data_IF_620449773748
#
_entry.id   IF_620449773748
#
_cell.length_a   1.000
_cell.length_b   1.000
_cell.length_c   1.000
_cell.angle_alpha   90.00
_cell.angle_beta   90.00
_cell.angle_gamma   90.00
#
_symmetry.space_group_name_H-M   'P 1'
#
loop_
_entity.id
_entity.type
_entity.pdbx_description
1 polymer ?
#
# COMPACT_ATOMS: atom_id res chain seq x y z
N UNK A 1 9.62 -60.69 -27.42
CA UNK A 1 10.50 -59.81 -27.37
C UNK A 1 10.52 -58.50 -28.59
N UNK A 2 10.22 -57.44 -27.94
CA UNK A 2 10.35 -56.23 -27.16
C UNK A 2 9.09 -55.30 -27.11
N UNK A 3 9.41 -55.02 -26.27
CA UNK A 3 7.75 -53.68 -25.42
C UNK A 3 7.32 -52.81 -26.58
N UNK A 4 6.50 -52.58 -27.03
CA UNK A 4 6.34 -50.61 -28.10
C UNK A 4 4.55 -50.49 -27.08
N UNK A 5 4.07 -51.22 -26.47
CA UNK A 5 2.86 -50.49 -25.48
C UNK A 5 3.01 -49.94 -24.11
N UNK A 6 3.82 -49.21 -24.24
CA UNK A 6 4.63 -48.60 -22.88
C UNK A 6 4.72 -47.04 -23.11
N UNK A 7 3.55 -46.31 -24.47
CA UNK A 7 3.44 -44.65 -24.87
C UNK A 7 2.13 -44.31 -24.22
N UNK A 8 1.47 -45.23 -24.41
CA UNK A 8 -0.24 -45.07 -24.01
C UNK A 8 -0.40 -44.36 -22.42
N UNK A 9 0.34 -45.05 -20.98
CA UNK A 9 -0.10 -44.64 -20.20
C UNK A 9 0.43 -43.14 -19.66
N UNK A 10 1.56 -42.99 -20.03
CA UNK A 10 2.23 -41.43 -20.52
C UNK A 10 1.58 -40.30 -20.40
N UNK A 11 0.61 -40.48 -21.68
CA UNK A 11 0.08 -39.19 -22.22
C UNK A 11 -1.67 -38.94 -21.39
N UNK A 12 -1.87 -39.98 -20.46
CA UNK A 12 -3.08 -40.34 -20.06
C UNK A 12 -2.81 -39.31 -18.48
N UNK A 13 -1.49 -39.26 -17.89
CA UNK A 13 -0.85 -38.70 -16.77
C UNK A 13 -0.99 -37.13 -17.19
N UNK A 14 -0.52 -36.95 -18.03
CA UNK A 14 -0.40 -35.28 -18.32
C UNK A 14 -1.97 -34.87 -18.28
N UNK A 15 -2.88 -35.60 -18.91
CA UNK A 15 -4.08 -34.87 -18.52
C UNK A 15 -4.63 -34.41 -17.11
N UNK A 16 -3.89 -35.03 -15.94
CA UNK A 16 -4.63 -34.68 -14.88
C UNK A 16 -3.78 -33.36 -14.50
N UNK A 17 -2.97 -32.77 -15.29
CA UNK A 17 -2.14 -31.57 -14.63
C UNK A 17 -3.12 -30.65 -14.65
N UNK A 18 -3.99 -30.29 -12.86
CA UNK A 18 -4.99 -29.53 -12.47
C UNK A 18 -4.48 -27.77 -13.40
N UNK A 19 -5.46 -27.63 -13.67
CA UNK A 19 -5.74 -25.57 -14.02
C UNK A 19 -5.27 -25.36 -12.49
N UNK A 20 -3.96 -24.91 -12.79
CA UNK A 20 -3.74 -23.76 -11.42
C UNK A 20 -4.53 -22.68 -11.39
N UNK A 21 -5.68 -22.18 -11.02
CA UNK A 21 -6.53 -21.20 -11.21
C UNK A 21 -5.51 -20.22 -9.68
N UNK A 22 -4.51 -18.92 -11.00
CA UNK A 22 -4.51 -17.88 -9.46
C UNK A 22 -5.42 -17.56 -9.20
N UNK A 23 -5.50 -17.32 -7.47
CA UNK A 23 -5.88 -16.76 -7.39
C UNK A 23 -5.82 -15.21 -7.44
N UNK A 24 -6.30 -13.83 -8.15
CA UNK A 24 -5.84 -12.31 -7.94
C UNK A 24 -6.48 -11.78 -6.77
N UNK A 25 -5.35 -11.98 -5.68
CA UNK A 25 -5.56 -11.20 -4.83
C UNK A 25 -5.78 -9.71 -4.92
N UNK A 26 -6.86 -9.51 -4.36
CA UNK A 26 -7.83 -8.09 -4.30
C UNK A 26 -6.92 -6.92 -3.73
N UNK A 27 -6.21 -7.07 -3.45
CA UNK A 27 -4.84 -6.08 -2.42
C UNK A 27 -4.43 -5.37 -3.39
N UNK A 28 -4.29 -5.81 -4.90
CA UNK A 28 -3.44 -4.67 -5.80
C UNK A 28 -4.79 -3.66 -6.62
N UNK A 29 -5.58 -4.35 -6.52
CA UNK A 29 -6.48 -2.79 -6.82
C UNK A 29 -6.65 -2.43 -6.11
N UNK A 30 -6.91 -2.50 -4.60
CA UNK A 30 -7.18 -1.39 -3.36
C UNK A 30 -5.76 -0.30 -3.18
N UNK A 31 -4.92 -1.27 -3.06
CA UNK A 31 -3.63 -0.03 -3.64
C UNK A 31 -3.68 0.79 -4.45
N UNK A 32 -3.80 0.52 -5.56
CA UNK A 32 -3.68 1.58 -7.19
C UNK A 32 -4.71 2.68 -6.73
N UNK A 33 -5.98 2.32 -6.42
CA UNK A 33 -6.91 3.63 -6.17
C UNK A 33 -6.83 4.31 -5.26
N UNK A 34 -6.50 4.05 -4.12
CA UNK A 34 -5.87 4.94 -2.90
C UNK A 34 -4.11 5.81 -3.41
N UNK A 35 -3.65 5.13 -3.69
CA UNK A 35 -2.65 5.81 -5.04
C UNK A 35 -3.03 7.11 -5.52
N UNK A 36 -3.82 6.80 -6.37
CA UNK A 36 -4.51 7.75 -7.21
C UNK A 36 -5.27 9.15 -6.36
N UNK A 37 -5.98 8.48 -5.12
CA UNK A 37 -6.57 9.84 -4.49
C UNK A 37 -5.04 10.82 -3.63
N UNK A 38 -4.08 9.95 -3.33
CA UNK A 38 -3.31 10.38 -2.43
C UNK A 38 -1.97 11.63 -3.13
N UNK A 39 -1.48 12.30 -2.58
CA UNK A 39 -0.83 13.09 -3.08
C UNK A 39 0.61 12.49 -3.71
N UNK A 40 1.36 13.09 -4.72
CA UNK A 40 2.29 12.56 -5.05
C UNK A 40 3.68 12.69 -4.25
N UNK A 41 4.73 12.12 -4.39
CA UNK A 41 5.88 12.20 -3.26
C UNK A 41 6.53 13.62 -4.43
N UNK A 42 7.18 14.29 -3.23
CA UNK A 42 7.67 15.65 -4.19
C UNK A 42 6.65 16.80 -4.28
N UNK A 43 5.63 16.63 -3.74
CA UNK A 43 4.60 18.12 -4.04
C UNK A 43 4.80 18.65 -2.95
N UNK A 44 5.06 20.12 -3.18
CA UNK A 44 5.29 21.05 -1.70
C UNK A 44 3.34 20.59 -0.74
N UNK A 45 3.77 21.48 0.64
CA UNK A 45 2.87 21.54 1.43
C UNK A 45 1.84 22.58 0.85
N UNK A 46 2.25 23.37 -0.33
CA UNK A 46 0.94 24.14 -0.37
C UNK A 46 0.66 23.59 -1.64
N UNK A 47 0.84 23.19 -2.49
CA UNK A 47 0.61 22.14 -3.30
C UNK A 47 -0.61 21.45 -3.19
N UNK A 48 -0.34 20.51 -1.84
CA UNK A 48 -0.99 19.49 -1.25
C UNK A 48 -2.38 20.17 -0.83
N UNK A 49 -1.75 21.48 0.64
CA UNK A 49 -2.93 22.03 0.71
C UNK A 49 -3.67 22.76 -0.42
N UNK A 50 -3.99 23.29 -1.50
CA UNK A 50 -4.18 23.71 -2.54
C UNK A 50 -4.75 22.77 -3.02
N UNK A 51 -4.96 21.28 -3.47
CA UNK A 51 -5.59 20.22 -3.92
C UNK A 51 -6.32 19.32 -2.82
N UNK A 52 -6.29 19.52 -1.82
CA UNK A 52 -6.86 18.58 -0.84
C UNK A 52 -7.47 19.26 0.63
N UNK A 53 -6.86 20.77 0.81
CA UNK A 53 -7.75 21.27 1.26
C UNK A 53 -6.64 21.70 3.02
N UNK A 54 -7.23 22.49 3.65
CA UNK A 54 -6.66 22.14 5.11
C UNK A 54 -6.38 20.85 5.76
N UNK A 55 -5.69 20.52 6.38
CA UNK A 55 -5.48 19.08 7.05
C UNK A 55 -6.35 19.00 8.43
N UNK A 56 -6.45 18.14 8.75
CA UNK A 56 -7.81 18.10 9.44
C UNK A 56 -6.76 18.54 10.99
N UNK A 57 -5.44 17.95 11.26
CA UNK A 57 -4.57 18.09 12.24
C UNK A 57 -3.22 17.94 11.51
N UNK A 58 -2.39 19.14 12.26
CA UNK A 58 -0.96 19.36 12.17
C UNK A 58 -0.41 18.98 13.23
N UNK A 59 0.50 17.32 13.34
CA UNK A 59 0.91 17.29 14.17
C UNK A 59 2.11 17.77 14.91
N UNK A 60 2.72 17.65 15.55
CA UNK A 60 3.88 18.23 16.15
C UNK A 60 5.39 17.17 15.20
N UNK A 61 6.28 18.38 14.59
CA UNK A 61 7.28 17.81 14.11
C UNK A 61 8.11 17.02 14.81
N UNK A 62 8.79 15.64 14.10
CA UNK A 62 9.55 14.60 14.56
C UNK A 62 10.71 14.69 14.00
N UNK A 63 12.37 14.42 15.19
CA UNK A 63 13.41 15.32 14.12
C UNK A 63 13.60 16.30 14.25
N UNK A 64 14.74 16.66 13.96
CA UNK A 64 15.34 17.95 13.69
C UNK A 64 16.36 18.16 15.30
N UNK A 65 16.75 16.98 15.80
CA UNK A 65 17.25 17.18 17.12
C UNK A 65 19.30 17.75 16.37
N UNK A 66 19.82 16.85 15.29
CA UNK A 66 20.51 16.50 14.79
C UNK A 66 20.68 17.17 13.11
N UNK A 67 21.20 17.71 12.31
CA UNK A 67 21.52 17.99 10.87
C UNK A 67 20.83 16.49 10.27
N UNK A 68 21.54 15.30 10.86
CA UNK A 68 21.44 14.28 9.90
C UNK A 68 20.05 13.42 10.26
N UNK A 69 19.32 14.08 11.10
CA UNK A 69 17.73 13.82 11.54
C UNK A 69 16.69 15.20 11.01
N UNK A 70 16.14 15.12 9.84
CA UNK A 70 15.70 16.05 9.42
C UNK A 70 14.42 15.97 10.39
N UNK A 71 13.68 17.05 10.29
CA UNK A 71 12.19 16.97 11.23
C UNK A 71 11.29 16.84 10.34
N UNK A 72 10.39 16.36 10.35
CA UNK A 72 9.04 15.67 9.43
C UNK A 72 8.06 15.93 10.04
N UNK A 73 7.40 16.91 8.81
CA UNK A 73 5.88 17.54 9.23
C UNK A 73 5.20 16.46 9.27
N UNK A 74 3.92 16.37 10.17
CA UNK A 74 2.86 15.38 9.68
C UNK A 74 1.67 15.95 9.76
N UNK A 75 0.79 15.79 8.71
CA UNK A 75 -0.31 16.12 8.25
C UNK A 75 -1.17 15.03 7.85
N UNK A 76 -2.30 15.05 8.94
CA UNK A 76 -3.49 14.52 8.77
C UNK A 76 -4.86 14.82 8.01
N UNK A 77 -5.15 14.07 7.08
CA UNK A 77 -6.37 14.13 6.32
C UNK A 77 -7.13 12.95 6.67
N UNK A 78 -8.50 12.86 6.34
CA UNK A 78 -9.68 11.85 6.48
C UNK A 78 -9.42 10.75 6.54
N UNK A 79 -8.53 10.61 5.31
CA UNK A 79 -8.37 9.13 4.22
C UNK A 79 -6.80 8.96 4.35
N UNK A 80 -6.18 9.71 4.83
CA UNK A 80 -4.13 9.45 4.69
C UNK A 80 -3.93 10.36 5.83
N UNK A 81 -2.43 10.22 5.90
CA UNK A 81 -1.42 10.98 6.64
C UNK A 81 -0.12 11.27 5.61
N UNK A 82 -0.24 12.41 5.35
CA UNK A 82 1.28 13.25 4.85
C UNK A 82 2.21 13.27 5.61
N UNK A 83 3.47 13.00 5.08
CA UNK A 83 4.53 13.03 5.79
C UNK A 83 5.56 13.94 5.00
N UNK A 84 5.86 15.27 5.71
CA UNK A 84 7.00 16.17 4.72
C UNK A 84 8.56 16.15 5.26
N UNK A 85 9.17 16.27 4.64
CA UNK A 85 10.54 17.20 5.07
C UNK A 85 10.85 18.20 4.34
N UNK A 86 10.83 19.30 5.61
CA UNK A 86 10.70 20.86 4.95
C UNK A 86 9.74 21.02 4.64
N UNK A 87 9.40 21.25 2.92
CA UNK A 87 8.07 21.43 2.49
C UNK A 87 7.71 20.58 1.34
N UNK A 88 8.27 19.32 1.21
CA UNK A 88 7.86 18.59 0.16
C UNK A 88 7.74 17.48 0.80
N UNK A 89 6.40 16.48 -0.02
CA UNK A 89 6.11 15.28 0.79
C UNK A 89 7.47 14.29 0.30
N UNK A 90 7.29 13.84 1.07
CA UNK A 90 8.47 12.46 1.71
C UNK A 90 7.62 11.07 1.09
N UNK A 91 6.42 10.76 2.11
CA UNK A 91 5.53 10.01 2.55
C UNK A 91 4.39 9.67 2.56
N UNK A 92 3.19 8.96 2.15
CA UNK A 92 1.87 9.02 2.30
C UNK A 92 1.38 7.85 2.83
N UNK A 93 0.50 8.03 3.98
CA UNK A 93 0.20 6.38 4.83
C UNK A 93 -1.32 6.68 4.71
N UNK A 94 -2.07 5.53 3.97
CA UNK A 94 -3.30 4.83 3.96
C UNK A 94 -3.94 5.04 5.80
N UNK A 95 -4.72 5.81 6.03
CA UNK A 95 -5.39 5.48 7.23
C UNK A 95 -6.15 4.30 7.85
N UNK A 96 -6.59 3.63 6.90
CA UNK A 96 -7.38 2.44 7.02
C UNK A 96 -6.80 1.84 5.69
N UNK A 97 -6.85 0.69 5.37
CA UNK A 97 -6.20 -0.37 4.34
C UNK A 97 -7.20 0.06 3.27
N UNK A 98 -8.88 -0.29 3.65
CA UNK A 98 -9.99 -0.41 3.35
C UNK A 98 -10.87 -0.04 4.14
N UNK A 99 -12.41 0.14 3.55
CA UNK A 99 -13.13 0.72 4.56
C UNK A 99 -14.07 -0.08 5.30
N UNK A 100 -14.19 -1.40 5.54
CA UNK A 100 -14.20 -2.26 6.30
C UNK A 100 -13.27 -2.56 7.46
N UNK A 101 -11.83 -1.82 6.90
CA UNK A 101 -10.85 -2.55 8.05
C UNK A 101 -11.15 -1.63 9.58
N UNK A 102 -11.46 -2.82 10.36
CA UNK A 102 -11.58 -2.66 12.42
C UNK A 102 -10.15 -2.66 12.63
N UNK A 103 -9.42 -1.24 13.07
CA UNK A 103 -8.40 -1.20 13.23
C UNK A 103 -7.89 -2.04 14.19
N UNK A 104 -6.64 -2.52 14.44
CA UNK A 104 -5.84 -2.84 16.10
C UNK A 104 -6.69 -3.26 17.21
N UNK A 105 -6.91 -4.61 17.51
CA UNK A 105 -7.67 -5.02 18.71
C UNK A 105 -7.31 -4.40 20.07
N UNK A 106 -8.05 -3.55 20.39
CA UNK A 106 -8.02 -2.57 21.34
C UNK A 106 -7.05 -3.08 22.86
N UNK A 107 -6.53 -2.67 23.33
CA UNK A 107 -5.00 -3.14 24.77
C UNK A 107 -6.06 -3.69 25.56
N UNK A 108 -6.39 -4.67 26.08
CA UNK A 108 -7.28 -4.94 27.02
C UNK A 108 -6.58 -4.34 28.24
N UNK A 109 -7.28 -3.76 29.26
CA UNK A 109 -7.42 -3.12 30.20
C UNK A 109 -6.37 -3.66 31.44
#
# INVERSE_FOLDING_TARGET
MNSRIAALPLFALLALAGTAGAETLLIERVQEENRTAMPARGQTMAQVEARYGAPTQRLDPRGGQKRQWPAINRWVYPQFTVYFERSRVIDVVANQADATEVGPKPPIR
#
